data_IF_705789573899
#
_entry.id   IF_705789573899
#
_cell.length_a   1.000
_cell.length_b   1.000
_cell.length_c   1.000
_cell.angle_alpha   90.00
_cell.angle_beta   90.00
_cell.angle_gamma   90.00
#
_symmetry.space_group_name_H-M   'P 1'
#
loop_
_entity.id
_entity.type
_entity.pdbx_description
1 polymer ?
#
# COMPACT_ATOMS: atom_id res chain seq x y z
N UNK A 1 -61.78 -29.67 -25.72
CA UNK A 1 -62.63 -29.16 -24.65
C UNK A 1 -61.25 -29.69 -23.56
N UNK A 2 -60.33 -28.89 -22.92
CA UNK A 2 -59.66 -29.40 -21.55
C UNK A 2 -58.58 -30.43 -21.14
N UNK A 3 -57.36 -29.63 -21.26
CA UNK A 3 -56.23 -30.27 -20.24
C UNK A 3 -56.21 -30.69 -18.96
N UNK A 4 -55.75 -31.65 -18.44
CA UNK A 4 -54.67 -31.45 -17.57
C UNK A 4 -53.39 -31.94 -17.39
N UNK A 5 -52.42 -31.83 -17.34
CA UNK A 5 -51.05 -31.16 -16.39
C UNK A 5 -50.67 -31.88 -15.28
N UNK A 6 -49.63 -32.46 -14.99
CA UNK A 6 -48.59 -32.84 -14.08
C UNK A 6 -47.54 -32.59 -14.89
N UNK A 7 -46.73 -31.82 -14.66
CA UNK A 7 -45.34 -31.89 -13.50
C UNK A 7 -44.83 -32.92 -12.83
N UNK A 8 -43.70 -32.64 -13.76
CA UNK A 8 -42.28 -33.37 -13.10
C UNK A 8 -41.62 -32.22 -13.04
N UNK A 9 -40.68 -31.63 -12.08
CA UNK A 9 -40.12 -30.69 -11.80
C UNK A 9 -39.03 -31.04 -11.25
N UNK A 10 -38.00 -31.88 -12.28
CA UNK A 10 -36.40 -31.92 -11.70
C UNK A 10 -35.52 -30.70 -11.77
N UNK A 11 -35.45 -30.50 -10.64
CA UNK A 11 -34.64 -28.85 -10.13
C UNK A 11 -33.43 -29.56 -10.95
N UNK A 12 -32.51 -28.88 -11.76
CA UNK A 12 -31.06 -29.30 -11.61
C UNK A 12 -30.40 -28.26 -11.14
N UNK A 13 -29.65 -28.41 -10.21
CA UNK A 13 -29.08 -27.72 -9.26
C UNK A 13 -27.97 -27.15 -10.43
N UNK A 14 -27.89 -25.64 -10.69
CA UNK A 14 -26.65 -24.77 -11.02
C UNK A 14 -25.59 -24.87 -10.10
N UNK A 15 -24.52 -25.58 -10.89
CA UNK A 15 -23.05 -25.78 -10.60
C UNK A 15 -22.90 -23.92 -11.10
N UNK A 16 -22.67 -23.09 -10.01
CA UNK A 16 -21.94 -21.91 -9.98
C UNK A 16 -20.86 -22.45 -9.95
N UNK A 17 -20.01 -21.07 -10.80
CA UNK A 17 -18.42 -21.54 -11.73
C UNK A 17 -18.29 -20.91 -9.85
N UNK A 18 -17.62 -21.66 -9.20
CA UNK A 18 -16.26 -21.01 -8.07
C UNK A 18 -15.65 -20.08 -8.51
N UNK A 19 -15.53 -19.13 -7.80
CA UNK A 19 -14.37 -17.81 -8.01
C UNK A 19 -12.93 -18.80 -8.04
N UNK A 20 -12.30 -18.20 -9.45
CA UNK A 20 -10.71 -18.53 -9.08
C UNK A 20 -10.36 -17.84 -8.37
N UNK A 21 -10.28 -17.72 -7.20
CA UNK A 21 -8.82 -17.11 -6.38
C UNK A 21 -7.64 -17.32 -6.72
N UNK A 22 -7.39 -16.05 -7.48
CA UNK A 22 -6.06 -15.98 -7.83
C UNK A 22 -4.98 -17.10 -6.94
N UNK A 23 -4.43 -17.76 -7.24
CA UNK A 23 -3.07 -18.86 -6.53
C UNK A 23 -2.91 -18.06 -5.55
N UNK A 24 -2.03 -18.02 -4.30
CA UNK A 24 -1.39 -17.81 -3.98
C UNK A 24 0.01 -17.50 -4.75
N UNK A 25 1.03 -16.47 -4.89
CA UNK A 25 2.00 -16.38 -5.57
C UNK A 25 3.31 -17.61 -5.21
N UNK A 26 3.18 -18.66 -5.63
CA UNK A 26 3.56 -19.74 -5.24
C UNK A 26 5.21 -19.55 -5.39
N UNK A 27 6.00 -19.58 -4.20
CA UNK A 27 7.00 -19.40 -4.22
C UNK A 27 8.10 -20.47 -4.32
N UNK A 28 8.05 -21.10 -5.21
CA UNK A 28 8.96 -22.13 -5.86
C UNK A 28 10.07 -22.44 -5.13
N UNK A 29 10.56 -21.91 -4.54
CA UNK A 29 11.95 -21.81 -4.32
C UNK A 29 12.45 -21.50 -2.96
N UNK A 30 11.20 -21.12 -2.07
CA UNK A 30 10.94 -21.03 -0.63
C UNK A 30 12.34 -19.59 -0.52
N UNK A 31 12.35 -18.30 -1.45
CA UNK A 31 12.67 -17.29 -0.82
C UNK A 31 12.17 -16.58 -0.26
N UNK A 32 10.98 -16.13 -0.33
CA UNK A 32 10.20 -15.34 -0.10
C UNK A 32 10.39 -14.95 1.84
N UNK A 33 10.40 -15.93 2.60
CA UNK A 33 10.43 -15.79 3.68
C UNK A 33 12.29 -15.20 4.58
N UNK A 34 13.30 -15.81 3.24
CA UNK A 34 14.39 -15.11 3.69
C UNK A 34 14.20 -13.98 2.91
N UNK A 35 13.66 -12.88 2.43
CA UNK A 35 13.69 -11.86 1.72
C UNK A 35 13.05 -11.13 3.34
N UNK A 36 11.54 -11.78 3.78
CA UNK A 36 11.80 -10.89 4.63
C UNK A 36 12.16 -10.65 5.83
N UNK A 37 12.63 -11.88 6.44
CA UNK A 37 13.87 -12.07 7.28
C UNK A 37 15.34 -10.74 7.04
N UNK A 38 15.90 -10.46 5.97
CA UNK A 38 16.41 -9.76 5.48
C UNK A 38 15.70 -8.44 5.82
N UNK A 39 14.96 -7.81 5.33
CA UNK A 39 14.08 -6.74 5.26
C UNK A 39 13.65 -6.42 6.99
N UNK A 40 13.52 -7.61 7.93
CA UNK A 40 12.98 -7.21 9.31
C UNK A 40 14.41 -6.75 9.98
N UNK A 41 15.64 -7.42 9.21
CA UNK A 41 17.29 -7.33 9.48
C UNK A 41 17.50 -5.86 9.33
N UNK A 42 17.44 -5.23 8.67
CA UNK A 42 17.63 -4.16 7.57
C UNK A 42 16.70 -3.00 8.30
N UNK A 43 15.63 -3.17 8.26
CA UNK A 43 14.33 -1.82 9.17
C UNK A 43 14.67 -1.89 10.55
N UNK A 44 15.42 -3.39 11.43
CA UNK A 44 16.19 -3.23 12.58
C UNK A 44 16.97 -2.57 12.75
N UNK A 45 18.51 -2.56 11.54
CA UNK A 45 19.84 -1.44 11.70
C UNK A 45 19.16 0.05 11.55
N UNK A 46 17.46 0.20 10.97
CA UNK A 46 17.61 1.36 10.66
C UNK A 46 16.94 2.28 12.03
N UNK A 47 16.09 1.49 12.69
CA UNK A 47 15.31 2.03 14.18
C UNK A 47 15.64 1.82 15.10
N UNK A 48 16.61 0.47 15.43
CA UNK A 48 16.88 0.90 16.83
C UNK A 48 17.70 1.63 17.06
N UNK A 49 18.75 2.54 16.01
CA UNK A 49 19.63 3.31 16.91
C UNK A 49 19.10 4.88 17.42
N UNK A 50 17.95 4.65 17.54
CA UNK A 50 16.87 5.66 17.95
C UNK A 50 16.67 5.52 19.22
N UNK A 51 16.59 4.41 19.55
CA UNK A 51 16.60 4.19 21.20
C UNK A 51 15.17 4.93 21.80
N UNK A 52 14.22 4.72 20.91
CA UNK A 52 12.56 4.80 21.63
C UNK A 52 12.18 4.72 22.59
N UNK A 53 11.51 5.30 23.27
CA UNK A 53 11.45 4.85 24.62
C UNK A 53 9.54 4.36 24.31
N UNK A 54 8.74 3.61 25.02
CA UNK A 54 7.45 3.32 24.81
C UNK A 54 6.70 4.22 24.59
N UNK A 55 6.72 5.39 24.98
CA UNK A 55 5.94 6.36 25.09
C UNK A 55 5.98 7.07 23.36
N UNK A 56 6.98 7.17 23.12
CA UNK A 56 7.59 7.53 21.71
C UNK A 56 7.28 6.71 20.72
N UNK A 57 7.36 5.48 20.75
CA UNK A 57 6.67 4.75 19.98
C UNK A 57 5.39 4.74 19.82
N UNK A 58 4.57 4.35 20.83
CA UNK A 58 2.99 4.80 20.86
C UNK A 58 3.10 6.08 19.79
N UNK A 59 3.34 7.24 20.26
CA UNK A 59 2.63 8.32 19.43
C UNK A 59 3.42 8.17 18.35
N UNK A 60 4.09 7.40 17.65
CA UNK A 60 4.65 7.35 16.21
C UNK A 60 3.81 6.32 15.91
N UNK A 61 3.75 4.59 16.10
CA UNK A 61 2.43 4.36 15.90
C UNK A 61 1.04 4.72 15.42
N UNK A 62 0.49 5.39 16.57
CA UNK A 62 -0.23 6.10 16.19
C UNK A 62 -0.53 7.24 15.08
N UNK A 63 0.34 7.86 15.12
CA UNK A 63 0.66 8.40 13.70
C UNK A 63 0.42 7.94 12.18
N UNK A 64 1.09 7.08 12.27
CA UNK A 64 1.56 5.98 11.18
C UNK A 64 -0.10 5.03 11.14
N UNK A 65 -0.60 4.50 12.17
CA UNK A 65 -2.04 4.14 11.39
C UNK A 65 -3.18 4.75 11.13
N UNK A 66 -2.69 6.57 11.62
CA UNK A 66 -4.27 6.89 10.75
C UNK A 66 -3.29 7.57 9.72
N UNK A 67 -2.34 7.66 9.22
CA UNK A 67 -1.58 7.72 7.51
C UNK A 67 -2.27 6.17 6.85
N UNK A 68 -2.29 5.32 7.58
CA UNK A 68 -2.66 3.91 6.86
C UNK A 68 -3.74 3.44 6.85
N UNK A 69 -4.64 4.06 7.82
CA UNK A 69 -6.14 4.29 7.39
C UNK A 69 -6.38 5.21 6.56
N UNK A 70 -5.95 6.15 5.81
CA UNK A 70 -6.41 7.03 4.93
C UNK A 70 -5.90 6.36 3.76
N UNK A 71 -4.77 5.64 3.48
CA UNK A 71 -4.07 5.26 2.15
C UNK A 71 -5.50 3.87 1.97
N UNK A 72 -5.77 2.81 3.14
CA UNK A 72 -6.71 2.17 3.24
C UNK A 72 -8.12 2.23 2.41
N UNK A 73 -8.84 3.50 3.43
CA UNK A 73 -9.45 4.52 2.82
C UNK A 73 -10.00 4.22 1.22
N UNK A 74 -8.50 4.99 0.38
CA UNK A 74 -8.19 4.68 -0.95
C UNK A 74 -8.75 4.26 -1.59
N UNK A 75 -7.45 2.96 -1.37
CA UNK A 75 -7.54 1.88 -2.33
C UNK A 75 -9.08 0.62 -2.37
N UNK A 76 -9.70 0.99 -0.98
CA UNK A 76 -10.98 0.39 -0.82
C UNK A 76 -12.16 1.19 -2.36
N UNK A 77 -11.84 2.61 -2.31
CA UNK A 77 -12.50 3.45 -3.11
C UNK A 77 -12.23 3.05 -4.51
N UNK A 78 -11.02 2.82 -4.59
CA UNK A 78 -10.59 2.56 -6.07
C UNK A 78 -11.12 1.07 -6.05
N UNK A 79 -10.82 0.01 -5.41
CA UNK A 79 -11.88 -1.20 -5.50
C UNK A 79 -12.88 -1.44 -5.84
N UNK A 80 -13.77 -0.66 -5.22
CA UNK A 80 -15.22 -0.27 -5.71
C UNK A 80 -15.50 0.52 -6.64
N UNK A 81 -14.86 1.07 -7.24
CA UNK A 81 -15.19 1.86 -8.69
C UNK A 81 -14.19 0.34 -9.65
N UNK A 82 -13.54 0.17 -9.32
CA UNK A 82 -13.28 -1.42 -10.64
C UNK A 82 -14.36 -2.15 -10.87
N UNK A 83 -15.01 -2.24 -9.37
CA UNK A 83 -15.62 -3.41 -9.36
C UNK A 83 -17.64 -3.32 -10.18
N UNK A 84 -17.30 -1.72 -10.03
CA UNK A 84 -18.88 -1.45 -10.50
C UNK A 84 -18.23 -1.20 -12.47
N UNK A 85 -17.01 -0.87 -12.94
CA UNK A 85 -16.72 -0.83 -14.39
C UNK A 85 -16.51 -2.28 -14.89
N UNK A 86 -16.45 -3.16 -14.02
CA UNK A 86 -16.40 -5.00 -14.26
C UNK A 86 -17.12 -4.95 -15.30
N UNK A 87 -18.44 -5.31 -15.72
CA UNK A 87 -19.48 -5.26 -16.76
C UNK A 87 -19.41 -4.87 -17.92
N UNK A 88 -18.60 -3.62 -18.14
CA UNK A 88 -18.77 -2.47 -19.01
C UNK A 88 -17.29 -3.26 -19.91
N UNK A 89 -16.26 -3.12 -18.76
CA UNK A 89 -14.95 -3.56 -19.53
C UNK A 89 -14.87 -5.14 -20.11
N UNK A 90 -16.14 -6.03 -19.21
CA UNK A 90 -15.82 -7.49 -19.81
C UNK A 90 -16.69 -7.48 -21.27
N UNK A 91 -18.00 -6.40 -21.43
CA UNK A 91 -18.26 -6.44 -22.76
C UNK A 91 -17.51 -5.86 -23.51
N UNK A 92 -16.73 -4.78 -23.06
CA UNK A 92 -15.79 -4.21 -24.77
C UNK A 92 -14.70 -5.43 -24.64
N UNK A 93 -14.12 -6.35 -24.14
CA UNK A 93 -13.35 -6.90 -24.21
C UNK A 93 -13.97 -8.17 -24.70
N UNK A 94 -15.07 -8.40 -24.59
CA UNK A 94 -15.77 -9.26 -25.16
C UNK A 94 -15.67 -9.22 -26.76
N UNK A 95 -16.03 -7.87 -27.22
CA UNK A 95 -16.57 -7.02 -28.61
C UNK A 95 -15.43 -7.20 -29.52
N UNK A 96 -13.95 -6.84 -28.97
CA UNK A 96 -12.65 -6.35 -29.33
C UNK A 96 -12.04 -7.87 -29.47
N UNK A 97 -11.74 -8.88 -28.29
CA UNK A 97 -11.70 -10.28 -28.94
C UNK A 97 -12.58 -10.72 -30.07
N UNK A 98 -13.53 -11.06 -30.10
CA UNK A 98 -14.81 -11.82 -31.01
C UNK A 98 -14.86 -10.93 -31.67
N UNK A 99 -15.51 -9.80 -31.61
CA UNK A 99 -15.75 -9.12 -33.44
C UNK A 99 -15.05 -8.14 -33.62
N UNK A 100 -13.34 -7.78 -33.60
CA UNK A 100 -12.21 -7.24 -33.94
C UNK A 100 -12.66 -6.14 -33.44
N UNK A 101 -13.45 -5.68 -32.43
CA UNK A 101 -13.79 -3.80 -32.49
C UNK A 101 -13.33 -3.36 -31.54
N UNK A 102 -12.81 -2.38 -32.11
CA UNK A 102 -11.97 -1.23 -30.96
C UNK A 102 -12.55 -0.52 -29.77
N UNK A 103 -11.81 -0.93 -28.90
CA UNK A 103 -12.77 0.18 -27.47
C UNK A 103 -12.88 1.40 -27.93
N UNK A 104 -14.10 1.89 -27.79
CA UNK A 104 -14.79 3.22 -27.92
C UNK A 104 -13.53 4.43 -27.19
N UNK A 105 -13.15 5.11 -27.85
CA UNK A 105 -12.29 6.20 -26.79
C UNK A 105 -13.01 7.07 -26.36
N UNK A 106 -14.41 6.95 -25.52
CA UNK A 106 -14.97 7.53 -24.55
C UNK A 106 -14.87 6.18 -23.50
N UNK A 107 -14.82 4.86 -23.44
CA UNK A 107 -14.52 4.13 -22.43
C UNK A 107 -12.85 4.34 -21.96
N UNK A 108 -12.03 4.30 -23.00
CA UNK A 108 -10.38 4.65 -22.84
C UNK A 108 -10.11 5.91 -22.05
N UNK A 109 -11.08 6.88 -22.64
CA UNK A 109 -10.65 8.13 -21.40
C UNK A 109 -11.68 8.37 -20.05
N UNK A 110 -12.79 7.36 -19.96
CA UNK A 110 -13.14 6.94 -18.81
C UNK A 110 -11.79 6.28 -18.16
N UNK A 111 -11.02 4.90 -18.45
CA UNK A 111 -10.33 4.51 -17.29
C UNK A 111 -9.50 5.53 -17.37
N UNK A 112 -8.62 6.23 -18.28
CA UNK A 112 -7.77 7.11 -17.81
C UNK A 112 -7.52 8.26 -17.52
N UNK A 113 -8.64 8.48 -17.00
CA UNK A 113 -9.33 9.94 -16.32
C UNK A 113 -9.62 9.40 -14.99
N UNK A 114 -10.10 8.58 -14.95
CA UNK A 114 -9.91 7.12 -13.40
C UNK A 114 -8.72 7.22 -13.28
N UNK A 115 -7.86 6.48 -13.72
CA UNK A 115 -6.34 6.28 -12.96
C UNK A 115 -5.69 7.36 -12.86
N UNK A 116 -5.74 8.63 -13.93
CA UNK A 116 -5.29 10.12 -13.31
C UNK A 116 -6.20 10.54 -12.02
N UNK A 117 -6.85 10.21 -11.89
CA UNK A 117 -7.51 10.75 -10.52
C UNK A 117 -7.12 9.85 -9.56
N UNK A 118 -6.68 8.81 -9.52
CA UNK A 118 -6.26 7.71 -8.49
C UNK A 118 -4.74 8.02 -8.23
N UNK A 119 -3.57 8.67 -9.09
CA UNK A 119 -2.45 8.87 -9.13
C UNK A 119 -2.39 9.97 -8.08
N UNK A 120 -3.19 10.89 -8.68
CA UNK A 120 -2.98 12.30 -8.05
C UNK A 120 -3.37 12.19 -6.58
N UNK A 121 -4.52 11.27 -5.86
CA UNK A 121 -5.08 11.03 -4.97
C UNK A 121 -4.05 10.56 -4.04
N UNK A 122 -3.60 9.84 -4.64
CA UNK A 122 -2.74 8.78 -4.01
C UNK A 122 -1.15 9.95 -3.55
N UNK A 123 -0.83 10.50 -4.53
CA UNK A 123 0.21 11.52 -4.50
C UNK A 123 -0.21 12.66 -3.39
N UNK A 124 -1.48 12.81 -2.98
CA UNK A 124 -1.88 13.97 -2.24
C UNK A 124 -2.13 13.32 -0.60
N UNK A 125 -2.57 11.78 -0.78
CA UNK A 125 -2.54 10.85 0.65
C UNK A 125 -0.57 11.04 1.18
N UNK A 126 -0.23 10.63 -0.04
CA UNK A 126 1.19 10.70 0.26
C UNK A 126 1.99 12.07 1.06
N UNK A 127 1.76 12.89 0.41
CA UNK A 127 2.11 13.96 0.35
C UNK A 127 1.39 14.69 2.05
N UNK A 128 0.14 14.31 2.46
CA UNK A 128 -0.56 14.99 3.89
C UNK A 128 0.17 14.15 4.46
N UNK A 129 0.50 12.87 4.36
CA UNK A 129 1.08 11.92 5.71
C UNK A 129 2.49 11.76 6.08
N UNK A 130 3.29 12.37 4.76
CA UNK A 130 4.85 13.02 5.29
C UNK A 130 4.89 14.45 5.68
N UNK A 131 3.77 15.37 5.45
CA UNK A 131 3.57 16.78 6.34
C UNK A 131 3.18 16.56 7.96
N UNK A 132 2.32 15.35 8.14
CA UNK A 132 1.96 15.18 9.27
C UNK A 132 2.71 14.52 10.20
N UNK A 133 3.89 13.87 9.82
CA UNK A 133 4.56 12.55 10.66
C UNK A 133 5.84 13.90 10.74
N UNK A 134 6.09 14.49 9.48
CA UNK A 134 7.20 16.07 9.62
C UNK A 134 7.23 17.06 10.65
N UNK A 135 5.85 17.36 11.10
CA UNK A 135 5.18 18.62 12.21
C UNK A 135 5.54 17.67 13.33
N UNK A 136 5.30 16.46 13.47
CA UNK A 136 5.49 15.61 14.80
C UNK A 136 6.65 15.05 15.04
N UNK A 137 7.21 14.98 14.04
CA UNK A 137 8.50 14.16 14.33
C UNK A 137 9.87 15.08 15.33
N UNK A 138 9.61 16.15 15.05
CA UNK A 138 10.42 16.72 15.77
C UNK A 138 10.24 17.25 17.10
N UNK A 139 8.90 17.26 17.85
CA UNK A 139 7.76 17.03 18.89
C UNK A 139 8.29 15.76 20.06
N UNK A 140 8.72 14.31 18.82
CA UNK A 140 8.10 13.22 19.25
C UNK A 140 10.39 12.58 19.32
N UNK A 141 10.73 13.00 18.91
CA UNK A 141 12.57 12.46 18.97
C UNK A 141 12.96 13.82 19.54
N UNK A 142 13.91 13.57 20.18
CA UNK A 142 15.16 14.77 20.99
C UNK A 142 16.26 14.99 20.05
N UNK A 143 16.66 16.12 20.09
CA UNK A 143 18.09 16.21 18.66
C UNK A 143 18.89 14.94 18.50
N UNK A 144 19.21 14.17 20.06
CA UNK A 144 20.52 12.91 19.27
C UNK A 144 19.64 12.20 18.85
N UNK A 145 18.15 11.56 18.64
CA UNK A 145 17.52 10.95 17.88
C UNK A 145 17.32 11.26 16.24
N UNK A 146 17.34 12.32 16.49
CA UNK A 146 17.19 13.41 14.75
C UNK A 146 18.64 12.77 14.37
N UNK A 147 19.55 13.24 15.34
CA UNK A 147 21.34 13.11 14.51
C UNK A 147 21.42 11.41 14.02
N UNK A 148 20.85 10.50 14.70
CA UNK A 148 20.50 9.37 14.46
C UNK A 148 19.93 9.09 12.98
N UNK A 149 18.80 9.46 13.17
CA UNK A 149 18.20 8.78 12.21
C UNK A 149 18.44 9.63 10.62
N UNK A 150 18.97 10.94 10.92
CA UNK A 150 19.97 11.90 9.92
C UNK A 150 21.37 10.82 9.33
N UNK A 151 22.14 10.37 10.31
CA UNK A 151 23.03 9.68 10.17
C UNK A 151 22.89 7.93 9.54
N UNK A 152 21.80 7.91 9.52
CA UNK A 152 21.00 6.07 9.04
C UNK A 152 21.30 7.13 7.46
N UNK A 153 20.54 7.84 7.21
CA UNK A 153 20.31 8.35 5.65
C UNK A 153 21.66 8.08 5.31
N UNK A 154 22.53 9.31 5.51
CA UNK A 154 24.40 9.03 5.35
C UNK A 154 24.58 7.59 5.16
N UNK A 155 23.89 6.51 6.07
CA UNK A 155 24.93 5.81 5.37
C UNK A 155 24.21 4.72 4.55
N UNK A 156 23.23 4.54 4.59
CA UNK A 156 21.93 3.68 3.94
C UNK A 156 21.88 4.08 2.23
N UNK A 157 21.32 5.59 2.17
CA UNK A 157 20.64 6.10 1.60
C UNK A 157 20.96 7.52 0.72
N UNK A 158 22.55 7.51 1.12
CA UNK A 158 23.38 9.33 0.84
C UNK A 158 23.53 9.09 -1.24
N UNK A 159 23.73 7.86 -1.58
CA UNK A 159 23.84 7.64 -3.03
C UNK A 159 22.49 8.17 -3.64
N UNK A 160 21.32 7.63 -3.22
CA UNK A 160 19.86 7.64 -3.51
C UNK A 160 19.35 9.07 -3.48
N UNK A 161 19.89 9.59 -2.33
CA UNK A 161 18.94 10.95 -1.93
C UNK A 161 19.59 11.68 -3.06
N UNK A 162 20.97 11.56 -3.33
CA UNK A 162 21.83 12.75 -4.18
C UNK A 162 21.37 12.31 -5.89
N UNK A 163 20.88 11.66 -6.23
CA UNK A 163 20.17 11.76 -6.96
C UNK A 163 19.20 12.69 -7.42
N UNK A 164 18.66 13.27 -6.05
CA UNK A 164 17.23 13.97 -6.47
C UNK A 164 18.05 15.67 -5.61
N UNK A 165 18.50 15.47 -4.32
CA UNK A 165 19.51 16.69 -4.13
C UNK A 165 20.82 16.91 -4.26
N UNK A 166 21.81 17.82 -4.88
CA UNK A 166 22.80 17.76 -4.41
C UNK A 166 22.72 18.44 -2.82
N UNK A 167 23.70 17.83 -2.00
CA UNK A 167 24.45 18.53 -0.74
C UNK A 167 22.98 18.73 0.15
N UNK A 168 21.87 17.48 0.81
CA UNK A 168 21.05 17.55 1.16
C UNK A 168 21.02 18.06 2.78
N UNK A 169 20.06 18.80 2.79
CA UNK A 169 20.01 19.44 4.34
C UNK A 169 19.72 18.48 5.64
N UNK A 170 20.33 18.41 6.67
CA UNK A 170 19.92 17.61 7.89
C UNK A 170 17.87 17.47 7.55
N UNK A 171 17.04 18.30 7.50
CA UNK A 171 15.84 18.74 7.08
C UNK A 171 15.76 17.76 6.08
N UNK A 172 15.67 17.70 5.12
CA UNK A 172 15.66 16.57 4.10
C UNK A 172 16.16 15.61 3.95
N UNK A 173 17.42 15.49 4.75
CA UNK A 173 17.43 13.58 4.99
C UNK A 173 16.32 13.34 5.75
N UNK A 174 16.07 13.96 7.15
CA UNK A 174 15.36 13.77 8.02
C UNK A 174 13.66 13.24 7.28
N UNK A 175 13.48 13.98 6.35
CA UNK A 175 12.24 14.10 5.49
C UNK A 175 12.36 12.56 4.71
N UNK A 176 13.89 12.33 4.44
CA UNK A 176 13.67 11.00 3.50
C UNK A 176 13.89 9.85 4.47
N UNK A 177 14.36 9.77 5.28
CA UNK A 177 14.46 9.04 6.57
C UNK A 177 12.58 8.81 6.90
N UNK A 178 11.91 9.93 7.43
CA UNK A 178 10.19 9.81 7.76
C UNK A 178 10.12 9.00 6.42
N UNK A 179 9.86 9.43 5.25
CA UNK A 179 9.52 8.48 4.35
C UNK A 179 9.99 7.07 3.81
N UNK A 180 11.21 6.86 3.49
CA UNK A 180 11.96 5.73 3.52
C UNK A 180 11.67 4.39 4.89
N UNK A 181 11.64 5.32 5.88
CA UNK A 181 11.97 4.05 7.16
C UNK A 181 10.29 4.12 7.92
N UNK A 182 9.82 5.14 8.31
CA UNK A 182 9.07 5.12 8.96
C UNK A 182 7.74 4.50 8.35
N UNK A 183 7.03 5.11 6.92
CA UNK A 183 6.05 5.14 5.87
C UNK A 183 6.25 3.23 5.39
N UNK A 184 7.31 2.27 5.90
CA UNK A 184 7.40 1.02 5.79
C UNK A 184 7.05 0.19 6.18
N UNK A 185 6.13 -0.65 5.03
CA UNK A 185 5.68 -1.44 6.04
C UNK A 185 5.98 -2.94 7.02
N UNK A 186 7.22 -3.05 6.74
CA UNK A 186 8.15 -3.69 7.81
C UNK A 186 8.36 -2.84 8.69
N UNK A 187 8.84 -1.76 8.45
CA UNK A 187 8.95 -0.59 9.72
C UNK A 187 7.86 -0.87 10.97
N UNK A 188 6.67 -0.56 10.29
CA UNK A 188 5.55 -0.34 10.96
C UNK A 188 5.32 -1.74 11.73
N UNK A 189 5.57 -3.01 11.35
CA UNK A 189 5.25 -4.10 11.95
C UNK A 189 6.30 -4.44 12.95
N UNK A 190 7.37 -4.15 12.48
CA UNK A 190 8.41 -4.21 13.59
C UNK A 190 8.51 -3.43 14.75
N UNK A 191 8.06 -2.05 14.79
CA UNK A 191 7.69 -1.28 15.65
C UNK A 191 6.38 -1.98 16.54
N UNK A 192 5.00 -2.07 15.87
CA UNK A 192 4.17 -2.73 16.78
C UNK A 192 5.01 -4.19 17.68
N UNK A 193 5.14 -4.99 16.92
CA UNK A 193 6.00 -5.82 17.94
C UNK A 193 6.92 -5.47 18.92
N UNK A 194 7.88 -4.68 18.40
CA UNK A 194 8.71 -4.22 19.96
C UNK A 194 8.22 -3.54 20.92
N UNK A 195 6.98 -2.67 20.59
CA UNK A 195 5.96 -2.10 21.53
C UNK A 195 5.65 -2.58 22.53
N UNK A 196 5.10 -4.32 21.88
CA UNK A 196 4.56 -4.88 22.69
C UNK A 196 5.28 -5.30 23.98
N UNK A 197 6.72 -5.83 23.30
CA UNK A 197 7.63 -6.28 24.25
C UNK A 197 8.53 -5.13 25.36
N UNK A 198 8.26 -4.09 24.74
CA UNK A 198 8.87 -2.93 26.02
C UNK A 198 7.97 -2.69 26.93
N UNK A 199 8.94 -2.77 28.60
CA UNK A 199 8.06 -2.71 29.50
C UNK A 199 8.02 -1.49 29.88
#
# INVERSE_FOLDING_TARGET
MKLPLIALLTVGLAVLPTATQTPPKTDPYGVDPILQTLAEIDISNQILPLLLTKDQTNRLLTLLERARAEAKQQQKKEADALKALKTEADKVREEAVKLGKVPSQEFLNKVNDMFASWEKERLNIRAKNTILLMSSIKEILNEGQIKAAVGVVDKVYDEQLREFVENPTDDQKLAYYVVHVFFNDTAYEFMRQRYAEMR
#
